data_IF_602286714985
#
_entry.id   IF_602286714985
#
_cell.length_a   1.000
_cell.length_b   1.000
_cell.length_c   1.000
_cell.angle_alpha   90.00
_cell.angle_beta   90.00
_cell.angle_gamma   90.00
#
_symmetry.space_group_name_H-M   'P 1'
#
loop_
_entity.id
_entity.type
_entity.pdbx_description
1 polymer ?
#
# COMPACT_ATOMS: atom_id res chain seq x y z
N UNK A 1 12.86 22.18 -15.57
CA UNK A 1 13.00 21.38 -15.21
C UNK A 1 12.62 19.94 -15.38
N UNK A 2 13.40 19.05 -16.16
CA UNK A 2 12.23 17.87 -16.04
C UNK A 2 11.89 17.10 -15.14
N UNK A 3 10.61 16.86 -14.68
CA UNK A 3 10.14 16.12 -14.01
C UNK A 3 10.57 14.49 -14.12
N UNK A 4 11.44 13.96 -12.81
CA UNK A 4 12.24 12.79 -13.25
C UNK A 4 10.71 12.02 -12.55
N UNK A 5 10.06 11.19 -13.46
CA UNK A 5 9.07 10.15 -12.96
C UNK A 5 9.67 9.27 -11.74
N UNK A 6 8.39 9.15 -11.05
CA UNK A 6 9.29 8.23 -9.73
C UNK A 6 9.25 6.71 -10.30
N UNK A 7 10.33 6.27 -9.49
CA UNK A 7 11.00 5.00 -10.23
C UNK A 7 9.60 3.85 -10.34
N UNK A 8 8.70 3.50 -9.35
CA UNK A 8 7.75 2.63 -9.67
C UNK A 8 7.23 2.92 -10.85
N UNK A 9 6.69 4.14 -11.62
CA UNK A 9 6.23 4.46 -12.56
C UNK A 9 6.55 3.70 -13.75
N UNK A 10 7.96 4.31 -13.98
CA UNK A 10 8.43 3.59 -15.26
C UNK A 10 8.72 1.95 -14.95
N UNK A 11 8.64 1.39 -13.97
CA UNK A 11 8.96 -0.31 -13.95
C UNK A 11 7.38 -0.44 -14.40
N UNK A 12 6.54 -0.02 -13.57
CA UNK A 12 5.25 -0.49 -14.36
C UNK A 12 4.77 -0.64 -15.79
N UNK A 13 5.32 0.73 -16.69
CA UNK A 13 4.92 1.11 -18.11
C UNK A 13 6.31 -0.43 -18.69
N UNK A 14 7.37 -0.36 -18.21
CA UNK A 14 8.33 -1.39 -18.44
C UNK A 14 7.68 -2.97 -18.52
N UNK A 15 7.11 -3.38 -17.26
CA UNK A 15 6.33 -4.51 -17.16
C UNK A 15 5.27 -5.13 -17.91
N UNK A 16 4.20 -3.70 -18.45
CA UNK A 16 3.36 -3.85 -18.85
C UNK A 16 3.25 -4.20 -20.27
N UNK A 17 4.63 -3.90 -20.96
CA UNK A 17 5.22 -4.38 -21.97
C UNK A 17 5.38 -5.72 -22.50
N UNK A 18 5.74 -6.40 -21.12
CA UNK A 18 5.99 -7.77 -20.92
C UNK A 18 4.61 -8.55 -20.62
N UNK A 19 4.77 -10.15 -21.02
CA UNK A 19 3.68 -10.84 -20.40
C UNK A 19 4.35 -11.57 -18.91
N UNK A 20 3.12 -12.43 -18.10
CA UNK A 20 3.60 -13.56 -17.27
C UNK A 20 5.06 -14.32 -17.28
N UNK A 21 4.78 -14.95 -18.51
CA UNK A 21 5.01 -15.88 -18.95
C UNK A 21 6.78 -15.38 -19.39
N UNK A 22 7.14 -14.45 -20.13
CA UNK A 22 8.38 -13.83 -20.42
C UNK A 22 9.02 -13.24 -18.70
N UNK A 23 8.32 -12.62 -18.25
CA UNK A 23 8.58 -12.41 -16.60
C UNK A 23 9.07 -13.08 -16.63
N UNK A 24 8.32 -14.47 -16.17
CA UNK A 24 8.53 -15.69 -15.69
C UNK A 24 9.88 -16.57 -15.78
N UNK A 25 9.99 -16.31 -17.00
CA UNK A 25 11.81 -17.15 -17.63
C UNK A 25 12.37 -16.32 -17.31
N UNK A 26 12.88 -15.15 -17.42
CA UNK A 26 14.11 -14.38 -16.81
C UNK A 26 13.84 -14.41 -15.34
N UNK A 27 13.43 -14.93 -14.30
CA UNK A 27 13.55 -14.99 -12.78
C UNK A 27 14.49 -15.72 -13.03
N UNK A 28 15.42 -15.64 -11.83
CA UNK A 28 16.70 -16.68 -11.72
C UNK A 28 16.91 -17.62 -11.26
N UNK A 29 15.85 -17.77 -10.61
CA UNK A 29 15.22 -19.03 -9.76
C UNK A 29 13.74 -19.11 -9.35
N UNK A 30 13.22 -19.60 -10.60
CA UNK A 30 11.81 -19.34 -9.98
C UNK A 30 11.03 -20.85 -9.91
N UNK A 31 10.16 -20.34 -8.97
CA UNK A 31 9.93 -21.44 -8.14
C UNK A 31 8.90 -22.69 -8.59
N UNK A 32 8.87 -23.84 -8.84
CA UNK A 32 8.52 -25.17 -9.55
C UNK A 32 6.63 -24.64 -9.76
N UNK A 33 5.94 -24.31 -8.43
CA UNK A 33 4.86 -24.36 -8.72
C UNK A 33 4.18 -23.09 -9.36
N UNK A 34 5.20 -22.02 -9.98
CA UNK A 34 5.00 -20.27 -10.42
C UNK A 34 4.51 -20.80 -11.77
N UNK A 35 4.38 -21.51 -12.27
CA UNK A 35 3.78 -21.66 -13.78
C UNK A 35 2.84 -22.13 -13.62
N UNK A 36 2.43 -23.48 -12.93
CA UNK A 36 0.98 -23.80 -12.23
C UNK A 36 -0.10 -22.47 -11.72
N UNK A 37 0.35 -21.93 -10.89
CA UNK A 37 -0.22 -20.83 -10.12
C UNK A 37 -0.59 -20.16 -11.47
N UNK A 38 0.41 -19.20 -12.43
CA UNK A 38 0.14 -18.55 -13.42
C UNK A 38 -1.09 -18.80 -14.41
N UNK A 39 -1.41 -20.27 -14.72
CA UNK A 39 -2.00 -20.79 -15.55
C UNK A 39 -3.53 -20.76 -14.85
N UNK A 40 -3.61 -21.38 -13.56
CA UNK A 40 -5.02 -21.36 -12.35
C UNK A 40 -5.35 -19.77 -12.57
N UNK A 41 -4.09 -18.63 -12.64
CA UNK A 41 -5.00 -17.34 -12.36
C UNK A 41 -5.10 -17.03 -13.54
N UNK A 42 -5.43 -17.72 -14.90
CA UNK A 42 -5.32 -16.99 -16.50
C UNK A 42 -4.58 -15.98 -16.53
N UNK A 43 -3.21 -16.09 -16.46
CA UNK A 43 -1.92 -14.98 -16.24
C UNK A 43 -0.87 -14.94 -17.80
N UNK A 44 -0.95 -16.01 -17.61
CA UNK A 44 0.44 -16.85 -18.11
C UNK A 44 0.82 -15.71 -19.56
N UNK A 45 -0.42 -15.53 -20.37
CA UNK A 45 -0.65 -14.83 -21.58
C UNK A 45 -0.97 -13.56 -21.53
N UNK A 46 -1.04 -13.27 -20.32
CA UNK A 46 -1.40 -11.66 -20.39
C UNK A 46 -0.56 -10.95 -19.74
N UNK A 47 -0.37 -9.73 -20.01
CA UNK A 47 0.64 -8.71 -20.02
C UNK A 47 0.84 -8.43 -18.77
N UNK A 48 1.22 -7.66 -17.72
CA UNK A 48 2.39 -7.90 -16.34
C UNK A 48 1.67 -5.99 -15.87
N UNK A 49 -0.11 -5.79 -16.06
CA UNK A 49 -0.25 -4.73 -15.95
C UNK A 49 -1.56 -4.66 -14.82
N UNK A 50 -1.78 -3.65 -14.54
CA UNK A 50 -2.86 -3.60 -13.52
C UNK A 50 -4.75 -4.49 -13.25
N UNK A 51 -4.82 -4.21 -15.44
CA UNK A 51 -5.79 -4.66 -15.70
C UNK A 51 -6.32 -6.25 -15.10
N UNK A 52 -4.99 -7.38 -15.75
CA UNK A 52 -4.98 -8.48 -15.38
C UNK A 52 -4.69 -8.54 -13.76
N UNK A 53 -4.43 -8.01 -12.96
CA UNK A 53 -5.17 -8.27 -11.67
C UNK A 53 -6.17 -7.69 -11.00
N UNK A 54 -7.11 -6.72 -11.69
CA UNK A 54 -8.01 -6.22 -10.96
C UNK A 54 -9.02 -7.46 -11.17
N UNK A 55 -9.02 -8.10 -12.25
CA UNK A 55 -10.28 -9.20 -12.38
C UNK A 55 -10.00 -10.84 -11.93
N UNK A 56 -9.09 -10.48 -11.35
CA UNK A 56 -8.81 -11.95 -10.44
C UNK A 56 -9.89 -12.56 -9.57
N UNK A 57 -10.27 -13.47 -9.93
CA UNK A 57 -11.72 -13.75 -9.02
C UNK A 57 -11.38 -13.87 -7.80
N UNK A 58 -11.97 -13.72 -6.92
CA UNK A 58 -12.56 -13.53 -5.69
C UNK A 58 -13.30 -14.83 -5.26
N UNK A 59 -12.69 -16.09 -4.91
CA UNK A 59 -13.54 -17.41 -4.71
C UNK A 59 -12.97 -17.67 -2.80
N UNK A 60 -14.24 -17.26 -2.19
CA UNK A 60 -13.96 -17.72 -0.73
C UNK A 60 -14.24 -18.94 -0.21
N UNK A 61 -14.14 -20.01 -1.06
CA UNK A 61 -13.60 -21.38 -1.00
C UNK A 61 -11.81 -21.92 -0.93
N UNK A 62 -11.20 -20.86 -1.59
CA UNK A 62 -9.81 -21.16 -1.42
C UNK A 62 -8.87 -19.76 -1.09
N UNK A 63 -10.04 -18.74 -0.80
CA UNK A 63 -8.79 -17.39 -0.05
C UNK A 63 -8.34 -17.84 1.11
N UNK A 64 -7.10 -17.83 1.34
CA UNK A 64 -6.36 -17.47 2.30
C UNK A 64 -4.73 -16.78 2.98
N UNK A 65 -4.71 -16.60 3.86
CA UNK A 65 -3.43 -15.78 4.25
C UNK A 65 -2.28 -16.83 4.27
N UNK A 66 -0.85 -16.48 4.03
CA UNK A 66 0.60 -17.13 4.15
C UNK A 66 0.03 -17.27 5.61
N UNK A 67 0.74 -17.98 6.51
CA UNK A 67 0.65 -18.25 7.77
C UNK A 67 1.96 -17.56 8.73
N UNK A 68 1.70 -16.94 9.87
CA UNK A 68 3.04 -16.54 10.65
C UNK A 68 4.21 -17.00 10.14
N UNK A 69 5.46 -16.53 10.07
CA UNK A 69 5.83 -15.29 9.76
C UNK A 69 5.24 -14.43 8.41
N UNK A 70 5.42 -15.62 7.53
CA UNK A 70 5.18 -14.69 6.11
C UNK A 70 4.00 -13.96 5.63
N UNK A 71 3.62 -12.72 6.19
CA UNK A 71 2.80 -11.92 5.79
C UNK A 71 2.60 -11.70 4.27
N UNK A 72 2.02 -10.99 3.48
CA UNK A 72 2.44 -10.07 2.39
C UNK A 72 2.74 -9.23 2.29
N UNK A 73 2.69 -8.44 3.16
CA UNK A 73 3.21 -7.12 3.70
C UNK A 73 4.93 -7.45 4.19
N UNK A 74 5.10 -8.89 4.70
CA UNK A 74 6.61 -8.88 4.94
C UNK A 74 7.72 -9.23 4.02
N UNK A 75 6.66 -10.50 3.09
CA UNK A 75 7.27 -10.35 1.63
C UNK A 75 7.58 -9.49 0.36
N UNK A 76 6.33 -7.89 0.65
CA UNK A 76 6.92 -6.96 -0.27
C UNK A 76 7.75 -6.52 0.02
N UNK A 77 8.12 -6.17 1.49
CA UNK A 77 8.98 -5.37 2.38
C UNK A 77 10.50 -6.01 1.91
N UNK A 78 10.76 -7.26 2.12
CA UNK A 78 11.83 -8.23 2.01
C UNK A 78 12.53 -8.28 0.47
N UNK A 79 11.33 -7.71 -0.50
CA UNK A 79 11.91 -7.76 -1.88
C UNK A 79 12.24 -6.91 -2.39
N UNK A 80 11.53 -5.69 -1.50
CA UNK A 80 11.76 -3.79 -2.11
C UNK A 80 12.94 -3.88 -1.37
N UNK A 81 13.83 -4.16 -0.62
CA UNK A 81 15.30 -4.01 -0.30
C UNK A 81 16.28 -4.01 -1.26
N UNK A 82 15.73 -4.94 -2.10
CA UNK A 82 16.23 -5.17 -3.52
C UNK A 82 16.29 -4.77 -4.53
N UNK A 83 15.36 -3.42 -4.12
CA UNK A 83 14.38 -2.63 -5.75
C UNK A 83 12.92 -3.36 -5.84
N UNK A 84 11.85 -2.50 -6.29
CA UNK A 84 10.37 -2.86 -6.26
C UNK A 84 10.28 -3.99 -7.05
N UNK A 85 10.02 -5.27 -6.01
CA UNK A 85 9.68 -6.41 -7.19
C UNK A 85 8.29 -6.23 -8.15
N UNK A 86 8.56 -6.79 -9.21
CA UNK A 86 7.34 -6.83 -10.33
C UNK A 86 6.62 -8.09 -9.41
N UNK A 87 5.22 -8.20 -10.14
CA UNK A 87 4.06 -9.08 -9.48
C UNK A 87 4.25 -10.52 -9.77
N UNK A 88 5.14 -10.88 -10.94
CA UNK A 88 5.85 -11.98 -10.94
C UNK A 88 6.81 -12.73 -10.20
N UNK A 89 7.66 -11.79 -9.48
CA UNK A 89 8.54 -12.24 -8.61
C UNK A 89 7.98 -11.86 -7.27
N UNK A 90 6.79 -11.14 -7.11
CA UNK A 90 5.76 -11.34 -5.70
C UNK A 90 5.55 -12.46 -5.31
N UNK A 91 4.66 -13.09 -6.87
CA UNK A 91 4.04 -14.55 -6.81
C UNK A 91 5.14 -15.45 -6.58
N UNK A 92 6.24 -15.27 -7.39
CA UNK A 92 7.29 -16.70 -7.10
C UNK A 92 7.75 -16.92 -5.51
N UNK A 93 7.90 -15.44 -4.75
CA UNK A 93 7.88 -15.54 -3.24
C UNK A 93 7.15 -16.27 -2.52
N UNK A 94 5.88 -15.49 -3.30
CA UNK A 94 4.46 -16.33 -2.27
C UNK A 94 4.98 -17.98 -2.48
N UNK A 95 5.20 -18.78 -3.59
CA UNK A 95 5.31 -19.83 -3.74
C UNK A 95 6.30 -20.55 -3.18
N UNK A 96 7.38 -20.00 -3.09
CA UNK A 96 8.33 -20.50 -2.39
C UNK A 96 8.12 -20.30 -0.90
N UNK A 97 7.50 -19.44 -0.53
CA UNK A 97 7.14 -19.46 1.58
C UNK A 97 6.30 -20.76 1.54
N UNK A 98 4.87 -20.42 0.78
CA UNK A 98 4.06 -21.53 0.74
C UNK A 98 4.58 -22.62 0.60
N UNK A 99 5.51 -23.29 -0.15
CA UNK A 99 6.10 -24.28 0.03
C UNK A 99 7.12 -24.89 1.42
N UNK A 100 7.47 -23.62 1.71
CA UNK A 100 8.34 -23.83 2.98
C UNK A 100 7.91 -24.33 4.19
N UNK A 101 6.13 -23.87 4.15
CA UNK A 101 5.09 -24.11 5.37
C UNK A 101 5.11 -25.56 4.91
N UNK A 102 4.04 -25.95 3.66
CA UNK A 102 3.65 -26.93 3.53
C UNK A 102 4.58 -28.05 4.30
N UNK A 103 6.05 -28.24 4.45
CA UNK A 103 7.08 -29.18 4.80
C UNK A 103 6.90 -28.94 6.02
N UNK A 104 6.43 -28.20 6.46
CA UNK A 104 6.23 -28.22 8.50
C UNK A 104 4.91 -28.04 8.94
N UNK A 105 3.58 -28.52 7.98
CA UNK A 105 2.26 -28.35 8.62
C UNK A 105 1.47 -29.16 7.22
N UNK A 106 1.17 -30.25 7.83
CA UNK A 106 0.11 -31.07 7.22
C UNK A 106 -1.27 -30.88 6.90
N UNK A 107 -1.87 -29.55 7.75
CA UNK A 107 -3.09 -29.71 8.22
C UNK A 107 -3.65 -28.55 7.45
N UNK A 108 -2.63 -27.69 6.50
CA UNK A 108 -2.57 -26.61 6.21
C UNK A 108 -3.56 -27.17 4.54
N UNK A 109 -4.85 -27.04 4.36
CA UNK A 109 -5.48 -27.03 3.52
C UNK A 109 -5.94 -25.92 2.49
N UNK A 110 -5.13 -24.48 2.57
CA UNK A 110 -5.30 -23.19 1.34
C UNK A 110 -4.65 -23.61 -0.11
N UNK A 111 -5.67 -23.71 -1.31
CA UNK A 111 -4.76 -23.98 -1.82
C UNK A 111 -4.24 -22.68 -2.75
N UNK A 112 -2.72 -22.86 -2.91
CA UNK A 112 -2.29 -21.83 -3.75
C UNK A 112 -2.62 -20.94 -4.72
N UNK A 113 -2.96 -21.21 -5.60
CA UNK A 113 -3.74 -19.81 -6.08
C UNK A 113 -4.68 -19.40 -5.33
N UNK A 114 -5.07 -19.46 -4.55
CA UNK A 114 -6.03 -18.96 -3.90
C UNK A 114 -5.56 -18.00 -2.67
N UNK A 115 -4.11 -17.80 -2.06
CA UNK A 115 -3.43 -17.31 -1.73
C UNK A 115 -2.44 -16.43 -2.60
N UNK A 116 -2.29 -16.66 -3.62
CA UNK A 116 -1.43 -15.98 -5.02
C UNK A 116 -2.33 -15.56 -5.48
N UNK A 117 -4.13 -15.74 -5.47
CA UNK A 117 -5.01 -14.46 -6.27
C UNK A 117 -4.84 -13.46 -4.54
N UNK A 118 -5.39 -13.27 -3.64
CA UNK A 118 -5.41 -12.35 -2.85
C UNK A 118 -3.77 -11.93 -2.62
N UNK A 119 -2.84 -12.13 -2.73
CA UNK A 119 -1.24 -12.10 -2.79
C UNK A 119 -1.46 -10.12 -3.82
N UNK A 120 -1.81 -10.91 -5.28
CA UNK A 120 -1.70 -10.14 -6.30
C UNK A 120 -2.87 -9.03 -6.22
N UNK A 121 -3.97 -9.12 -5.82
CA UNK A 121 -4.75 -8.20 -5.51
C UNK A 121 -4.04 -7.41 -3.93
N UNK A 122 -3.56 -7.56 -3.15
CA UNK A 122 -3.10 -7.14 -1.99
C UNK A 122 -1.66 -5.81 -2.56
N UNK A 123 -0.85 -6.25 -3.87
CA UNK A 123 0.59 -5.74 -4.45
C UNK A 123 -0.15 -4.46 -5.13
N UNK A 124 -1.50 -4.02 -5.71
CA UNK A 124 -1.92 -3.03 -6.02
C UNK A 124 -2.17 -2.05 -4.81
N UNK A 125 -1.92 -2.39 -3.64
CA UNK A 125 -2.07 -1.14 -2.36
C UNK A 125 -0.68 -0.83 -2.37
N UNK A 126 0.52 -1.90 -2.31
CA UNK A 126 1.93 -1.82 -2.09
C UNK A 126 2.40 -0.79 -3.09
N UNK A 127 1.94 -0.91 -3.96
CA UNK A 127 2.54 -0.12 -5.11
C UNK A 127 1.84 1.50 -5.17
N UNK A 128 0.54 1.76 -4.17
CA UNK A 128 0.10 2.96 -4.17
C UNK A 128 0.94 3.68 -3.09
N UNK A 129 1.00 2.73 -2.15
CA UNK A 129 2.29 3.25 -0.80
C UNK A 129 3.34 3.77 -1.10
N UNK A 130 3.78 2.82 -2.66
CA UNK A 130 5.88 3.13 -2.71
C UNK A 130 5.46 4.48 -3.38
N UNK A 131 4.60 4.49 -4.47
CA UNK A 131 4.20 5.59 -5.29
C UNK A 131 4.23 6.69 -4.36
N UNK A 132 3.11 6.73 -3.32
CA UNK A 132 3.30 8.08 -2.53
C UNK A 132 4.02 8.50 -1.93
N UNK A 133 5.12 7.50 -1.40
CA UNK A 133 6.18 7.75 -0.80
C UNK A 133 6.93 8.46 -1.81
N UNK A 134 7.32 7.61 -3.26
CA UNK A 134 8.44 8.15 -3.97
C UNK A 134 8.11 9.66 -4.23
N UNK A 135 7.13 9.90 -4.57
CA UNK A 135 6.32 11.32 -5.35
C UNK A 135 6.16 12.40 -3.87
N UNK A 136 6.00 12.01 -2.50
CA UNK A 136 6.01 13.07 -1.72
C UNK A 136 7.52 13.23 -1.46
N UNK A 137 8.23 12.34 -0.72
CA UNK A 137 9.71 13.09 -0.78
C UNK A 137 10.06 13.73 -2.05
N UNK A 138 9.99 13.77 -3.35
CA UNK A 138 10.44 14.31 -4.61
C UNK A 138 10.20 15.58 -4.31
N UNK A 139 8.29 15.94 -3.63
CA UNK A 139 7.87 16.79 -3.81
C UNK A 139 8.96 17.77 -2.23
N UNK A 140 8.92 17.36 -1.24
CA UNK A 140 9.51 17.62 0.03
C UNK A 140 11.35 17.94 -0.70
N UNK A 141 12.02 17.48 -1.33
CA UNK A 141 12.93 17.90 -1.95
C UNK A 141 13.25 18.87 -2.61
N UNK A 142 12.12 18.97 -3.95
CA UNK A 142 11.88 20.13 -4.39
C UNK A 142 11.48 21.53 -3.73
N UNK A 143 10.95 21.35 -2.60
CA UNK A 143 10.39 22.80 -1.75
C UNK A 143 11.59 23.04 -0.82
N UNK A 144 12.77 22.27 -0.40
CA UNK A 144 13.75 22.25 0.56
C UNK A 144 13.45 22.53 1.70
N UNK A 145 12.64 21.64 2.36
CA UNK A 145 12.57 21.33 3.48
C UNK A 145 13.54 20.82 4.14
N UNK A 146 14.16 21.38 4.75
CA UNK A 146 15.31 21.01 6.09
C UNK A 146 14.78 19.95 7.25
N UNK A 147 15.62 19.41 7.36
CA UNK A 147 15.37 18.49 8.30
C UNK A 147 14.18 17.39 8.28
N UNK A 148 14.03 16.71 7.67
CA UNK A 148 12.76 15.68 7.13
C UNK A 148 13.26 14.35 7.32
N UNK A 149 12.44 13.11 7.88
CA UNK A 149 13.02 11.92 7.34
C UNK A 149 11.17 11.08 6.84
N UNK A 150 11.65 9.91 6.36
CA UNK A 150 10.53 9.43 5.82
C UNK A 150 10.65 8.27 6.52
N UNK A 151 10.23 7.28 6.70
CA UNK A 151 10.16 5.92 7.49
C UNK A 151 9.31 5.10 6.80
N UNK A 152 9.26 4.08 6.19
CA UNK A 152 8.60 3.12 6.10
C UNK A 152 9.02 2.16 6.18
N UNK A 153 8.40 0.70 7.41
CA UNK A 153 8.43 -0.19 7.52
C UNK A 153 7.39 -1.65 7.75
N UNK A 154 7.45 -2.48 7.51
CA UNK A 154 6.53 -3.44 7.72
C UNK A 154 6.31 -4.00 9.52
N UNK A 155 7.08 -2.89 10.22
CA UNK A 155 6.06 -3.35 11.96
C UNK A 155 5.63 -2.30 11.84
N UNK A 156 5.73 -0.88 11.42
CA UNK A 156 4.93 0.71 11.10
C UNK A 156 3.28 -0.08 10.50
N UNK A 157 3.24 -0.61 9.50
CA UNK A 157 2.04 -0.87 8.49
C UNK A 157 1.56 -2.39 9.66
N UNK A 158 2.16 -2.98 10.04
CA UNK A 158 1.65 -4.67 10.81
C UNK A 158 0.76 -3.75 11.68
N UNK A 159 1.86 -2.89 12.83
CA UNK A 159 1.27 -2.57 14.16
C UNK A 159 0.56 -1.00 14.56
N UNK A 160 1.25 0.24 13.85
CA UNK A 160 0.99 1.18 13.30
C UNK A 160 -0.77 1.40 12.94
N UNK A 161 -0.81 0.67 11.96
CA UNK A 161 -1.67 0.85 10.71
C UNK A 161 -1.29 2.15 9.88
N UNK A 162 -0.05 2.50 9.49
CA UNK A 162 0.39 4.20 9.30
C UNK A 162 1.01 3.32 8.09
N UNK A 163 0.51 4.01 6.94
CA UNK A 163 1.57 3.12 5.68
C UNK A 163 2.36 4.71 5.63
N UNK A 164 2.60 5.47 5.93
CA UNK A 164 4.14 6.42 5.94
C UNK A 164 4.34 7.14 7.31
N UNK A 165 5.46 7.17 7.80
CA UNK A 165 5.98 8.10 8.69
C UNK A 165 6.75 9.45 8.75
N UNK A 166 6.31 10.36 8.56
CA UNK A 166 7.40 11.54 8.34
C UNK A 166 7.44 12.79 9.21
N UNK A 167 9.28 12.60 9.83
CA UNK A 167 9.35 13.37 10.75
C UNK A 167 9.90 14.71 10.04
N UNK A 168 8.96 16.13 10.24
CA UNK A 168 9.21 17.31 9.71
C UNK A 168 9.48 18.41 11.48
N UNK A 169 11.14 18.44 11.15
CA UNK A 169 11.09 19.70 12.49
C UNK A 169 10.88 18.79 14.08
N UNK A 170 11.10 17.73 13.87
CA UNK A 170 10.69 17.03 15.11
C UNK A 170 9.20 16.87 15.40
N UNK A 171 8.19 17.22 14.25
CA UNK A 171 7.29 17.00 14.79
C UNK A 171 6.76 15.54 13.81
N UNK A 172 6.58 14.41 14.54
CA UNK A 172 5.86 13.11 13.59
C UNK A 172 4.59 13.40 13.34
N UNK A 173 4.24 13.44 12.07
CA UNK A 173 3.24 13.28 10.71
C UNK A 173 3.08 11.64 11.01
N UNK A 174 2.09 10.86 10.81
CA UNK A 174 1.53 9.57 10.53
C UNK A 174 0.23 9.56 9.19
N UNK A 175 0.55 9.83 8.16
CA UNK A 175 -0.12 9.17 7.11
C UNK A 175 -0.80 7.71 6.88
N UNK A 176 -2.02 8.44 6.39
CA UNK A 176 -2.95 6.69 6.57
C UNK A 176 -4.02 7.01 4.97
N UNK A 177 -3.34 6.18 4.13
CA UNK A 177 -4.12 6.00 2.89
C UNK A 177 -4.70 5.10 2.74
N UNK A 178 -6.05 5.56 2.10
CA UNK A 178 -7.34 4.29 2.46
C UNK A 178 -7.64 4.53 0.97
N UNK A 179 -8.28 3.67 0.26
CA UNK A 179 -9.47 4.15 -0.88
C UNK A 179 -10.85 4.26 -0.37
N UNK A 180 -10.76 5.50 -1.08
CA UNK A 180 -12.42 5.77 -0.73
C UNK A 180 -14.16 4.75 -0.85
N UNK A 181 -13.40 3.45 -1.22
CA UNK A 181 -14.46 2.57 -1.21
C UNK A 181 -15.19 2.15 0.40
N UNK A 182 -16.37 1.37 -0.02
CA UNK A 182 -17.14 1.17 1.10
C UNK A 182 -16.22 0.33 2.46
N UNK A 183 -15.53 -0.74 1.25
CA UNK A 183 -14.45 -1.65 2.60
C UNK A 183 -13.52 -0.72 2.90
N UNK A 184 -12.60 0.27 1.91
CA UNK A 184 -11.93 0.69 2.77
C UNK A 184 -12.10 2.26 3.88
N UNK A 185 -13.40 2.77 3.79
CA UNK A 185 -14.08 3.25 4.60
C UNK A 185 -14.08 2.55 6.03
N UNK A 186 -14.68 1.80 6.16
CA UNK A 186 -15.09 0.78 6.93
C UNK A 186 -14.24 0.03 7.97
N UNK A 187 -12.90 -0.29 7.37
CA UNK A 187 -11.85 -0.30 7.85
C UNK A 187 -10.74 0.89 8.64
N UNK A 188 -11.47 1.84 7.85
CA UNK A 188 -10.63 2.83 8.48
C UNK A 188 -11.28 3.38 10.07
N UNK A 189 -12.51 3.42 9.78
CA UNK A 189 -13.36 3.32 11.06
C UNK A 189 -12.63 2.42 11.87
N UNK A 190 -12.97 1.21 11.55
CA UNK A 190 -12.57 0.27 12.44
C UNK A 190 -11.07 0.58 13.56
N UNK A 191 -10.18 0.57 12.64
CA UNK A 191 -9.20 1.48 13.21
C UNK A 191 -9.18 2.49 14.52
N UNK A 192 -9.36 3.85 13.43
CA UNK A 192 -9.66 5.19 14.62
C UNK A 192 -10.88 4.66 15.60
N UNK A 193 -11.68 3.87 15.93
CA UNK A 193 -12.45 3.18 16.77
C UNK A 193 -11.38 2.47 17.77
N UNK A 194 -10.20 2.06 17.55
CA UNK A 194 -9.52 1.56 18.39
C UNK A 194 -9.98 -0.08 18.61
N UNK A 195 -10.30 -0.64 17.45
CA UNK A 195 -11.05 -1.97 17.67
C UNK A 195 -9.83 -2.69 17.27
N UNK A 196 -8.68 -2.65 17.04
CA UNK A 196 -7.37 -2.74 16.00
C UNK A 196 -6.25 -2.50 17.31
N UNK A 197 -6.86 -2.54 18.45
CA UNK A 197 -5.42 -1.94 18.83
C UNK A 197 -5.42 0.13 19.34
N UNK A 198 -4.63 0.23 20.36
CA UNK A 198 -4.56 2.17 20.24
C UNK A 198 -3.82 2.17 19.09
N UNK A 199 -4.17 3.24 19.02
CA UNK A 199 -3.26 4.52 18.23
C UNK A 199 -1.98 4.80 18.47
N UNK A 200 -0.75 4.60 17.87
CA UNK A 200 0.41 5.58 18.38
C UNK A 200 0.51 7.29 18.33
N UNK A 201 0.52 7.27 19.56
CA UNK A 201 1.00 9.10 19.58
C UNK A 201 1.44 9.58 18.46
N UNK A 202 1.07 10.66 18.32
CA UNK A 202 1.56 12.13 16.87
C UNK A 202 0.44 12.34 16.03
N UNK A 203 1.11 13.17 15.19
CA UNK A 203 -0.17 13.66 14.16
C UNK A 203 -0.38 12.75 13.36
N UNK A 204 -1.73 12.48 13.12
CA UNK A 204 -2.02 12.09 12.12
C UNK A 204 -2.60 12.75 10.74
N UNK A 205 -2.06 12.51 9.86
CA UNK A 205 -3.48 12.68 8.53
C UNK A 205 -3.99 11.48 7.62
N UNK A 206 -5.44 11.44 7.43
CA UNK A 206 -6.04 11.23 6.82
C UNK A 206 -6.05 11.41 5.01
N UNK A 207 -5.96 10.17 4.38
CA UNK A 207 -5.73 10.37 3.07
C UNK A 207 -6.74 9.64 2.34
N UNK A 208 -7.78 9.85 1.99
CA UNK A 208 -8.98 9.27 1.48
C UNK A 208 -8.86 9.30 -0.26
N UNK A 209 -8.16 8.27 -0.92
CA UNK A 209 -8.20 8.39 -1.91
C UNK A 209 -9.12 7.82 -3.00
N UNK A 210 -9.89 9.02 -3.80
CA UNK A 210 -11.61 8.50 -4.74
C UNK A 210 -10.50 7.95 -6.68
N UNK A 211 -10.40 6.22 -6.39
CA UNK A 211 -9.74 5.95 -7.28
C UNK A 211 -10.98 6.12 -8.76
N UNK A 212 -11.83 6.99 -8.80
CA UNK A 212 -12.79 7.66 -9.49
C UNK A 212 -12.28 9.14 -9.85
N UNK A 213 -11.72 9.51 -9.50
CA UNK A 213 -11.42 11.02 -9.47
C UNK A 213 -10.03 11.30 -10.08
N UNK A 214 -9.74 12.01 -11.26
CA UNK A 214 -9.22 12.30 -12.35
C UNK A 214 -7.57 13.23 -11.48
N UNK A 215 -8.40 13.92 -10.86
CA UNK A 215 -7.61 14.88 -9.55
C UNK A 215 -7.07 14.56 -8.61
N UNK A 216 -7.33 12.84 -8.34
CA UNK A 216 -7.04 11.89 -7.21
C UNK A 216 -6.28 11.14 -7.55
N UNK A 217 -5.97 10.39 -8.92
CA UNK A 217 -5.78 9.56 -9.25
C UNK A 217 -5.12 9.40 -10.90
N UNK A 218 -4.12 8.89 -10.91
CA UNK A 218 -3.34 8.87 -11.90
C UNK A 218 -3.14 7.27 -12.79
N UNK A 219 -3.89 6.62 -13.95
CA UNK A 219 -3.95 5.27 -14.39
C UNK A 219 -2.17 5.26 -15.05
N UNK A 220 -1.69 4.78 -14.50
CA UNK A 220 -0.05 4.03 -15.30
C UNK A 220 -0.13 2.54 -15.51
N UNK A 221 -0.45 1.91 -16.80
CA UNK A 221 -0.28 0.55 -17.22
C UNK A 221 -1.90 -0.18 -16.39
N UNK A 222 -2.84 0.52 -16.61
CA UNK A 222 -4.28 -0.06 -15.84
C UNK A 222 -4.08 -0.02 -13.88
N UNK A 223 -2.56 0.44 -13.51
CA UNK A 223 -2.44 0.62 -12.06
C UNK A 223 -2.68 2.28 -11.92
N UNK A 224 -4.16 1.99 -10.67
CA UNK A 224 -4.33 3.11 -10.32
C UNK A 224 -3.65 3.94 -9.13
N UNK A 225 -2.96 4.66 -9.20
CA UNK A 225 -1.52 5.20 -8.69
C UNK A 225 -2.33 6.49 -7.81
N UNK A 226 -1.76 7.61 -6.72
CA UNK A 226 -2.08 8.87 -6.28
C UNK A 226 -1.89 9.66 -7.45
N UNK A 227 -2.26 10.74 -7.50
CA UNK A 227 -1.87 11.67 -8.66
C UNK A 227 -0.61 12.64 -7.69
N UNK A 228 -0.10 13.02 -8.90
CA UNK A 228 0.69 14.56 -8.15
C UNK A 228 -0.20 15.72 -7.09
N UNK A 229 -1.17 16.17 -7.69
CA UNK A 229 -2.37 16.34 -7.24
C UNK A 229 -2.81 16.23 -5.82
N UNK A 230 -3.03 14.82 -5.84
CA UNK A 230 -3.50 14.58 -4.40
C UNK A 230 -2.55 14.39 -3.45
N UNK A 231 -1.31 13.83 -3.76
CA UNK A 231 0.34 13.86 -3.03
C UNK A 231 0.45 15.29 -2.75
N UNK A 232 0.17 16.33 -3.19
CA UNK A 232 0.20 18.17 -2.85
C UNK A 232 -0.57 18.32 -1.79
N UNK A 233 -1.38 18.25 -2.13
CA UNK A 233 -2.86 18.41 -0.91
C UNK A 233 -2.57 17.87 0.07
N UNK A 234 -2.22 16.67 0.32
CA UNK A 234 -1.71 16.03 1.55
C UNK A 234 -0.74 16.47 2.17
N UNK A 235 0.57 17.19 1.56
CA UNK A 235 1.93 17.76 1.96
C UNK A 235 1.40 19.19 2.28
N UNK A 236 0.68 19.71 1.18
CA UNK A 236 -0.33 20.99 2.25
C UNK A 236 -0.39 21.17 3.18
N UNK A 237 -1.27 20.04 3.55
CA UNK A 237 -2.17 19.77 5.02
C UNK A 237 -0.95 19.91 6.33
N UNK A 238 0.37 18.96 5.75
CA UNK A 238 1.04 18.81 6.45
C UNK A 238 2.20 20.20 6.50
N UNK A 239 2.29 20.59 5.47
CA UNK A 239 2.79 22.39 5.94
C UNK A 239 1.98 23.35 6.89
N UNK A 240 0.67 23.44 6.53
CA UNK A 240 -0.22 24.35 7.07
C UNK A 240 -0.02 23.95 8.87
N UNK A 241 0.23 22.68 9.14
CA UNK A 241 0.80 22.42 10.66
C UNK A 241 1.60 22.85 10.76
N UNK A 242 2.94 22.51 10.39
CA UNK A 242 3.98 23.46 10.79
C UNK A 242 4.66 24.15 10.96
N UNK A 243 3.87 25.18 9.77
CA UNK A 243 3.50 26.21 10.11
C UNK A 243 2.76 27.34 10.63
N UNK A 244 1.90 26.51 12.27
CA UNK A 244 1.08 26.79 12.75
C UNK A 244 0.31 27.71 11.88
N UNK A 245 -0.42 27.58 10.70
CA UNK A 245 -1.67 27.98 9.95
C UNK A 245 -2.70 27.23 10.35
N UNK A 246 -2.32 25.84 10.79
CA UNK A 246 -3.69 25.00 11.06
C UNK A 246 -3.14 24.14 12.51
N UNK A 247 -4.09 24.25 13.50
CA UNK A 247 -3.99 23.08 14.80
C UNK A 247 -4.40 22.04 13.97
N UNK A 248 -3.79 20.65 14.43
CA UNK A 248 -4.44 19.52 14.26
C UNK A 248 -5.87 19.54 15.34
N UNK A 249 -7.09 18.76 14.76
CA UNK A 249 -8.13 18.07 15.75
C UNK A 249 -7.54 17.59 17.03
N UNK A 250 -8.48 17.82 18.16
CA UNK A 250 -7.95 16.74 19.31
C UNK A 250 -8.87 14.80 18.86
N UNK A 251 -8.01 13.80 19.30
CA UNK A 251 -8.11 12.60 18.89
C UNK A 251 -10.05 12.57 19.29
N UNK A 252 -10.49 13.10 20.37
CA UNK A 252 -11.82 13.11 20.62
C UNK A 252 -12.82 13.29 19.60
N UNK A 253 -12.39 14.25 19.13
CA UNK A 253 -13.46 14.61 17.84
C UNK A 253 -13.54 13.86 16.85
N UNK A 254 -11.80 13.20 16.57
CA UNK A 254 -12.76 12.19 15.58
C UNK A 254 -13.27 10.74 15.67
N UNK A 255 -13.54 10.63 17.07
CA UNK A 255 -14.62 9.84 17.43
C UNK A 255 -16.06 10.12 16.79
N UNK A 256 -15.87 11.32 17.11
CA UNK A 256 -16.81 11.90 15.89
C UNK A 256 -17.20 11.75 14.64
N UNK A 257 -16.15 11.95 13.88
CA UNK A 257 -16.23 11.67 12.54
C UNK A 257 -16.50 9.99 12.28
N UNK A 258 -15.67 8.99 12.90
CA UNK A 258 -15.54 7.74 13.03
C UNK A 258 -17.09 7.46 13.16
N UNK A 259 -18.36 8.11 13.65
CA UNK A 259 -20.06 7.89 13.82
C UNK A 259 -20.66 8.47 13.10
N UNK A 260 -19.84 9.44 12.19
CA UNK A 260 -20.23 10.48 11.52
C UNK A 260 -20.24 9.93 9.79
N UNK A 261 -20.48 10.55 9.14
CA UNK A 261 -20.98 10.72 7.57
C UNK A 261 -19.64 10.35 6.68
N UNK A 262 -20.03 9.91 6.12
CA UNK A 262 -19.09 9.63 5.61
C UNK A 262 -17.92 10.75 4.39
N UNK A 263 -18.59 11.38 3.77
CA UNK A 263 -17.90 12.60 3.70
C UNK A 263 -17.13 13.71 5.13
N UNK A 264 -16.99 13.42 6.10
CA UNK A 264 -15.69 13.79 6.69
C UNK A 264 -14.74 12.97 6.98
N UNK A 265 -14.77 11.22 6.74
CA UNK A 265 -13.22 10.79 6.06
C UNK A 265 -13.05 11.10 4.80
N UNK A 266 -13.72 11.54 3.74
CA UNK A 266 -12.84 12.16 3.01
C UNK A 266 -12.56 13.56 2.51
N UNK A 267 -12.63 14.28 3.86
CA UNK A 267 -11.60 15.85 4.06
C UNK A 267 -10.62 15.01 4.74
N UNK A 268 -9.36 15.78 4.07
CA UNK A 268 -8.11 15.54 4.68
C UNK A 268 -8.19 16.30 5.86
N UNK A 269 -8.29 14.99 6.93
CA UNK A 269 -8.04 15.33 8.29
C UNK A 269 -6.64 15.49 8.88
N UNK A 270 -6.09 16.08 10.08
CA UNK A 270 -5.35 16.35 10.62
C UNK A 270 -6.13 16.03 11.87
N UNK A 271 -5.35 15.37 13.14
CA UNK A 271 -5.41 15.09 14.22
C UNK A 271 -4.29 14.77 14.97
N UNK A 272 -4.33 14.59 16.38
CA UNK A 272 -3.46 14.82 17.40
C UNK A 272 -3.96 13.47 18.26
N UNK A 273 -2.50 12.47 18.40
CA UNK A 273 -2.79 11.59 19.73
C UNK A 273 -2.04 11.49 20.35
N UNK A 274 -1.98 11.82 21.83
CA UNK A 274 -0.94 12.84 22.75
C UNK A 274 -0.66 11.07 23.12
N UNK A 275 0.71 11.32 23.81
CA UNK A 275 1.07 9.62 24.71
C UNK A 275 0.50 10.22 25.88
N UNK A 276 -0.35 9.31 26.33
CA UNK A 276 -1.03 8.70 27.28
C UNK A 276 -0.25 7.70 28.13
N UNK A 277 0.39 8.23 28.51
CA UNK A 277 1.51 8.11 29.81
C UNK A 277 0.93 7.10 30.68
#
# INVERSE_FOLDING_TARGET
MQRNEPPLRQLIQEWAGQTYEEVSEVIGQPDLELPNVLGELDLLQKNVDGNSIERLKKDIRGEGNLPRPFTFTYIFHELSRNGIPSPVTFLNEICRQYRTYLTTREDYNVPLWGICSRGMRTIASFYREVDFRDTITRMIEQRNFENFEIVQNPAQDARGHVDLVMIINGLEFKIWEYMLSQRGVVNTQDRLAGNRGALPPGIHILCGHDTTDDLQTQTVAGWNLPSDNFVESCLRRIEEIVNNEREPMPYARVQEIVNGPRDLLTERTAFIVNDDG
#
